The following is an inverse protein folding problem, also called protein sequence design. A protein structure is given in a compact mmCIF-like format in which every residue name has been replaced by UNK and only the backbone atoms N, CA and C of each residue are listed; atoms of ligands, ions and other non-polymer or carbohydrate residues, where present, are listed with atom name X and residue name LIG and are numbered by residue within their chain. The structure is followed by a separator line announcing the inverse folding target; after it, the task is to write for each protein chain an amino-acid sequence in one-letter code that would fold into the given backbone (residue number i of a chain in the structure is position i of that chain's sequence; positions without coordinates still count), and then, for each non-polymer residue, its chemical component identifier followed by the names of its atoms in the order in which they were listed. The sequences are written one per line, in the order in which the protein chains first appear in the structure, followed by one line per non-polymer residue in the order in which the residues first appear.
data_IF_740635555151
#
_entry.id   IF_740635555151
#
_cell.length_a   1.000
_cell.length_b   1.000
_cell.length_c   1.000
_cell.angle_alpha   90.00
_cell.angle_beta   90.00
_cell.angle_gamma   90.00
#
_symmetry.space_group_name_H-M   'P 1'
#
loop_
_entity.id
_entity.type
_entity.pdbx_description
1 polymer ?
#
# COMPACT_ATOMS: atom_id res chain seq x y z
N UNK A 1 24.65 -35.40 -13.88
CA UNK A 1 23.86 -34.69 -14.59
C UNK A 1 23.87 -33.19 -14.31
N UNK A 2 24.25 -32.52 -14.75
CA UNK A 2 23.95 -30.83 -14.18
C UNK A 2 22.47 -30.23 -13.69
N UNK A 3 22.05 -29.93 -12.72
CA UNK A 3 21.29 -29.52 -12.20
C UNK A 3 20.14 -28.45 -12.64
N UNK A 4 18.75 -28.61 -13.36
CA UNK A 4 18.22 -27.37 -13.78
C UNK A 4 18.59 -26.03 -13.15
N UNK A 5 18.83 -24.92 -14.43
CA UNK A 5 18.92 -23.68 -13.63
C UNK A 5 17.82 -23.03 -13.04
N UNK A 6 17.93 -21.73 -12.20
CA UNK A 6 17.29 -21.41 -11.31
C UNK A 6 15.94 -20.75 -11.97
N UNK A 7 16.29 -20.29 -13.20
CA UNK A 7 14.63 -19.96 -13.55
C UNK A 7 13.83 -21.10 -14.22
N UNK A 8 14.34 -22.12 -14.77
CA UNK A 8 13.54 -23.62 -14.78
C UNK A 8 13.23 -23.75 -13.72
N UNK A 9 13.80 -23.72 -12.88
CA UNK A 9 13.31 -24.75 -11.68
C UNK A 9 12.02 -23.51 -10.83
N UNK A 10 12.40 -22.43 -11.07
CA UNK A 10 11.17 -21.32 -10.45
C UNK A 10 9.99 -21.32 -11.05
N UNK A 11 9.97 -21.54 -12.86
CA UNK A 11 9.13 -21.37 -13.63
C UNK A 11 8.11 -22.74 -13.31
N UNK A 12 9.03 -23.96 -13.10
CA UNK A 12 8.27 -25.18 -12.86
C UNK A 12 7.64 -25.02 -11.99
N UNK A 13 8.24 -24.71 -10.66
CA UNK A 13 6.77 -24.27 -9.39
C UNK A 13 6.05 -23.56 -9.33
N UNK A 14 6.48 -22.34 -10.24
CA UNK A 14 4.74 -21.57 -10.53
C UNK A 14 3.87 -22.26 -11.14
N UNK A 15 3.87 -22.73 -12.45
CA UNK A 15 3.21 -23.19 -13.52
C UNK A 15 2.70 -24.49 -12.73
N UNK A 16 1.15 -24.45 -12.65
CA UNK A 16 0.40 -25.52 -12.34
C UNK A 16 0.51 -26.70 -13.75
N UNK A 17 1.11 -27.47 -13.66
CA UNK A 17 1.19 -28.85 -14.95
C UNK A 17 2.32 -28.45 -15.40
N UNK A 18 3.34 -27.45 -15.96
CA UNK A 18 4.66 -27.76 -15.70
C UNK A 18 5.70 -28.98 -15.28
N UNK A 19 5.94 -29.69 -16.27
CA UNK A 19 6.84 -31.03 -16.10
C UNK A 19 8.09 -31.01 -15.04
N UNK A 20 8.30 -31.64 -14.43
CA UNK A 20 9.50 -31.77 -13.65
C UNK A 20 10.87 -31.43 -13.98
N UNK A 21 11.60 -30.30 -13.93
CA UNK A 21 12.97 -30.02 -14.37
C UNK A 21 13.48 -31.40 -14.46
N UNK A 22 14.05 -31.47 -16.27
CA UNK A 22 14.99 -32.64 -16.18
C UNK A 22 16.48 -32.43 -15.29
N UNK A 23 16.98 -33.86 -14.35
CA UNK A 23 18.07 -33.20 -13.34
C UNK A 23 17.61 -33.50 -12.21
N UNK A 24 16.40 -33.02 -11.86
CA UNK A 24 15.85 -33.40 -10.46
C UNK A 24 15.92 -34.55 -9.80
N UNK A 25 16.84 -34.72 -8.63
CA UNK A 25 16.82 -36.27 -8.29
C UNK A 25 16.51 -35.88 -6.81
N UNK A 26 15.80 -37.18 -6.06
CA UNK A 26 15.63 -36.91 -4.61
C UNK A 26 17.15 -36.94 -3.63
N UNK A 27 17.02 -36.82 -2.59
CA UNK A 27 18.07 -37.17 -1.47
C UNK A 27 18.40 -38.53 -1.74
N UNK A 28 17.64 -39.72 -2.57
CA UNK A 28 18.02 -41.01 -2.52
C UNK A 28 18.54 -41.30 -3.86
N UNK A 29 18.39 -40.40 -4.67
CA UNK A 29 19.22 -40.19 -6.33
C UNK A 29 17.59 -40.60 -7.17
N UNK A 30 16.80 -40.81 -6.50
CA UNK A 30 15.62 -41.15 -7.72
C UNK A 30 14.88 -40.26 -8.18
N UNK A 31 14.03 -40.69 -8.89
CA UNK A 31 13.12 -39.27 -9.80
C UNK A 31 12.27 -38.79 -8.69
N UNK A 32 12.47 -37.08 -8.95
CA UNK A 32 12.18 -36.26 -7.93
C UNK A 32 10.68 -35.85 -7.89
N UNK A 33 9.74 -36.23 -8.94
CA UNK A 33 9.03 -35.85 -9.08
C UNK A 33 7.27 -35.71 -7.67
N UNK A 34 7.36 -36.58 -7.12
CA UNK A 34 6.73 -36.90 -5.92
C UNK A 34 6.94 -35.70 -4.76
N UNK A 35 8.17 -35.15 -4.57
CA UNK A 35 8.80 -34.33 -3.93
C UNK A 35 8.45 -32.91 -4.34
N UNK A 36 8.53 -32.83 -5.35
CA UNK A 36 8.54 -31.79 -6.04
C UNK A 36 6.92 -31.39 -6.53
N UNK A 37 6.43 -31.86 -6.42
CA UNK A 37 4.91 -31.34 -6.21
C UNK A 37 4.47 -31.03 -4.95
N UNK A 38 5.50 -31.76 -4.02
CA UNK A 38 4.97 -31.51 -2.61
C UNK A 38 5.80 -29.59 -2.35
N UNK A 39 6.49 -30.10 -2.83
CA UNK A 39 7.22 -28.70 -2.64
C UNK A 39 6.46 -27.70 -3.32
N UNK A 40 5.90 -27.63 -4.58
CA UNK A 40 5.23 -26.79 -5.38
C UNK A 40 3.60 -26.36 -4.51
N UNK A 41 3.51 -26.93 -4.12
CA UNK A 41 2.19 -26.99 -3.10
C UNK A 41 2.35 -26.27 -1.90
N UNK A 42 3.66 -26.45 -1.33
CA UNK A 42 3.66 -25.77 0.04
C UNK A 42 4.42 -24.09 -0.32
N UNK A 43 5.23 -24.44 -1.50
CA UNK A 43 5.20 -22.84 -1.89
C UNK A 43 3.48 -22.19 -2.49
N UNK A 44 3.08 -22.66 -3.34
CA UNK A 44 1.80 -22.23 -3.28
C UNK A 44 1.06 -21.49 -2.06
N UNK A 45 1.02 -22.58 -1.42
CA UNK A 45 0.33 -22.45 0.07
C UNK A 45 0.73 -21.06 1.15
N UNK A 46 2.49 -21.25 1.34
CA UNK A 46 3.08 -20.06 1.54
C UNK A 46 2.96 -18.86 0.97
N UNK A 47 2.59 -18.83 -0.55
CA UNK A 47 2.16 -17.34 -0.79
C UNK A 47 0.65 -17.12 -0.91
N UNK A 48 0.04 -18.02 -0.42
CA UNK A 48 -1.35 -17.56 -0.41
C UNK A 48 -1.57 -17.16 0.79
N UNK A 49 -0.80 -17.57 1.57
CA UNK A 49 -1.04 -17.03 3.29
C UNK A 49 -0.06 -15.98 3.37
N UNK A 50 0.84 -15.07 2.47
CA UNK A 50 1.61 -14.41 1.93
C UNK A 50 0.85 -13.10 1.70
N UNK A 51 -0.36 -13.39 0.78
CA UNK A 51 -1.08 -12.27 0.40
C UNK A 51 -2.23 -12.21 1.62
N UNK A 52 -2.63 -13.17 2.07
CA UNK A 52 -3.91 -12.83 3.28
C UNK A 52 -3.33 -12.04 4.36
N UNK A 53 -2.12 -12.22 4.87
CA UNK A 53 -1.04 -11.32 5.81
C UNK A 53 -1.09 -10.28 5.50
N UNK A 54 -0.70 -9.86 3.90
CA UNK A 54 -0.28 -8.71 3.24
C UNK A 54 -1.47 -7.90 2.64
N UNK A 55 -3.08 -8.31 2.83
CA UNK A 55 -3.82 -7.49 2.51
C UNK A 55 -5.21 -7.67 3.54
N UNK A 56 -4.89 -7.35 4.60
CA UNK A 56 -5.93 -7.27 5.89
C UNK A 56 -7.17 -6.51 5.64
N UNK A 57 -7.11 -5.78 5.27
CA UNK A 57 -8.34 -4.65 5.13
C UNK A 57 -9.27 -5.66 4.10
N UNK A 58 -8.35 -5.79 3.00
CA UNK A 58 -9.07 -7.01 2.13
C UNK A 58 -9.83 -7.99 2.91
N UNK A 59 -8.99 -8.93 3.10
CA UNK A 59 -9.07 -9.68 4.19
C UNK A 59 -9.96 -9.75 5.02
N UNK A 60 -10.29 -8.71 5.65
CA UNK A 60 -11.79 -8.37 7.04
C UNK A 60 -12.84 -7.99 5.65
N UNK A 61 -12.88 -7.62 4.92
CA UNK A 61 -14.12 -7.00 4.44
C UNK A 61 -14.63 -8.34 3.27
N UNK A 62 -13.92 -9.10 2.56
CA UNK A 62 -14.36 -10.27 1.96
C UNK A 62 -14.18 -11.65 3.26
N UNK A 63 -13.79 -11.68 4.13
CA UNK A 63 -13.56 -13.02 4.47
C UNK A 63 -11.94 -13.41 4.23
N UNK A 64 -11.44 -14.28 5.18
CA UNK A 64 -9.67 -14.51 5.14
C UNK A 64 -10.02 -15.86 3.87
N UNK A 65 -11.20 -16.52 4.06
CA UNK A 65 -11.06 -17.30 3.51
C UNK A 65 -11.66 -17.33 1.78
N UNK A 66 -12.06 -16.49 1.45
CA UNK A 66 -12.41 -16.01 0.05
C UNK A 66 -11.17 -14.83 -0.33
N UNK A 67 -10.38 -14.25 0.51
CA UNK A 67 -8.90 -14.44 -0.29
C UNK A 67 -8.08 -15.08 -0.01
N UNK A 68 -8.33 -16.24 0.01
CA UNK A 68 -7.33 -17.09 0.35
C UNK A 68 -7.67 -17.83 -1.27
N UNK A 69 -9.13 -18.00 -1.47
CA UNK A 69 -9.14 -18.55 -2.98
C UNK A 69 -8.83 -17.27 -3.96
N UNK A 70 -8.80 -16.32 -3.91
CA UNK A 70 -8.88 -15.16 -4.53
C UNK A 70 -7.04 -15.12 -5.01
N UNK A 71 -6.66 -15.48 -3.83
CA UNK A 71 -5.05 -15.76 -4.06
C UNK A 71 -4.23 -16.54 -4.98
N UNK A 72 -5.03 -18.02 -5.03
CA UNK A 72 -4.87 -18.83 -6.32
C UNK A 72 -5.03 -18.65 -7.28
N UNK A 73 -5.83 -18.18 -7.82
CA UNK A 73 -6.43 -16.79 -9.17
C UNK A 73 -5.42 -15.86 -9.26
N UNK A 74 -5.03 -15.68 -8.51
CA UNK A 74 -4.21 -14.19 -8.35
C UNK A 74 -2.66 -15.05 -9.03
N UNK A 75 -2.02 -16.02 -8.10
CA UNK A 75 -0.71 -16.72 -8.21
C UNK A 75 -0.64 -16.89 -9.56
N UNK A 76 -2.06 -17.52 -10.23
CA UNK A 76 -1.69 -17.82 -11.20
C UNK A 76 -1.84 -16.87 -12.36
N UNK A 77 -2.12 -15.41 -12.30
CA UNK A 77 -2.06 -14.34 -13.40
C UNK A 77 -1.18 -13.34 -12.89
N UNK A 78 -0.80 -13.34 -12.02
CA UNK A 78 0.34 -13.02 -11.56
C UNK A 78 1.86 -13.41 -10.13
N UNK A 79 2.46 -14.33 -10.89
CA UNK A 79 3.72 -15.29 -10.21
C UNK A 79 4.03 -14.12 -9.74
N UNK A 80 5.06 -14.46 -8.72
CA UNK A 80 6.24 -13.58 -7.88
C UNK A 80 7.27 -13.59 -9.22
N UNK A 81 7.89 -12.39 -9.22
CA UNK A 81 9.04 -12.05 -10.06
C UNK A 81 10.40 -11.48 -9.30
N UNK A 82 10.13 -10.89 -7.73
CA UNK A 82 10.94 -11.51 -6.51
C UNK A 82 10.80 -12.67 -5.90
N UNK A 83 12.07 -12.85 -5.14
CA UNK A 83 11.95 -13.60 -3.93
C UNK A 83 11.55 -13.16 -2.76
N UNK A 84 11.06 -11.95 -2.80
CA UNK A 84 11.35 -10.81 -1.57
C UNK A 84 9.50 -10.90 -1.73
N UNK A 85 8.96 -11.80 -0.68
CA UNK A 85 7.68 -11.90 -0.67
C UNK A 85 6.92 -10.48 0.26
N UNK A 86 7.68 -9.72 0.76
CA UNK A 86 7.03 -8.29 1.10
C UNK A 86 6.71 -7.30 0.06
N UNK A 87 7.02 -8.01 -1.31
CA UNK A 87 6.90 -7.09 -2.98
C UNK A 87 5.79 -7.59 -3.72
N UNK A 88 5.26 -9.18 -2.75
CA UNK A 88 4.46 -9.83 -3.37
C UNK A 88 3.17 -9.54 -3.50
N UNK A 89 2.48 -9.14 -4.24
CA UNK A 89 0.63 -8.77 -4.24
C UNK A 89 0.69 -7.35 -5.04
N UNK A 90 1.81 -6.93 -5.18
CA UNK A 90 1.52 -5.68 -5.69
C UNK A 90 0.36 -5.33 -6.95
N UNK A 91 0.37 -6.08 -7.86
CA UNK A 91 -0.64 -6.20 -9.28
C UNK A 91 -2.21 -6.53 -7.99
N UNK A 92 -2.48 -6.36 -6.87
CA UNK A 92 -3.34 -7.12 -6.37
C UNK A 92 -4.53 -6.18 -6.63
N UNK A 93 -4.37 -4.58 -6.70
CA UNK A 93 -5.41 -4.01 -7.26
C UNK A 93 -6.26 -3.97 -8.21
N UNK A 94 -4.91 -4.08 -9.21
CA UNK A 94 -5.22 -4.23 -10.58
C UNK A 94 -6.27 -5.34 -11.15
N UNK A 95 -5.79 -6.47 -10.37
CA UNK A 95 -6.42 -8.09 -10.63
C UNK A 95 -7.70 -7.44 -10.29
N UNK A 96 -7.62 -6.72 -8.87
CA UNK A 96 -9.34 -6.92 -7.86
C UNK A 96 -9.80 -5.92 -9.21
N UNK A 97 -9.34 -5.52 -9.96
CA UNK A 97 -10.05 -4.24 -10.97
C UNK A 97 -10.85 -4.65 -11.96
N UNK A 98 -10.19 -5.97 -12.40
CA UNK A 98 -10.57 -6.67 -13.58
C UNK A 98 -11.53 -7.92 -13.03
N UNK A 99 -11.71 -8.31 -11.84
CA UNK A 99 -11.77 -9.60 -11.42
C UNK A 99 -13.58 -9.55 -11.33
N UNK A 100 -14.52 -9.72 -12.54
CA UNK A 100 -15.79 -9.75 -12.48
C UNK A 100 -16.42 -9.95 -11.43
N UNK A 101 -16.51 -11.42 -10.34
CA UNK A 101 -16.62 -11.60 -9.27
C UNK A 101 -16.85 -10.80 -8.53
N UNK A 102 -16.18 -9.60 -8.22
CA UNK A 102 -16.36 -9.03 -6.86
C UNK A 102 -16.28 -7.57 -7.39
N UNK A 103 -17.29 -7.40 -8.49
CA UNK A 103 -17.49 -6.32 -9.49
C UNK A 103 -18.00 -5.47 -8.31
N UNK A 104 -18.79 -5.77 -7.58
CA UNK A 104 -19.83 -5.56 -7.17
C UNK A 104 -19.73 -4.48 -6.19
N UNK A 105 -18.37 -4.97 -5.22
CA UNK A 105 -17.29 -4.04 -4.76
C UNK A 105 -16.42 -3.14 -5.23
N UNK A 106 -16.59 -2.02 -5.79
CA UNK A 106 -16.21 -1.16 -5.92
C UNK A 106 -14.59 -0.52 -5.68
N UNK A 107 -14.96 -0.17 -3.89
CA UNK A 107 -14.11 -0.15 -3.34
C UNK A 107 -12.69 -1.27 -3.39
N UNK A 108 -13.01 -2.58 -3.33
CA UNK A 108 -11.90 -3.14 -2.86
C UNK A 108 -10.44 -3.14 -3.35
N UNK A 109 -10.46 -2.94 -4.96
CA UNK A 109 -9.28 -2.11 -5.39
C UNK A 109 -8.22 -1.18 -4.18
N UNK A 110 -9.20 -0.69 -3.72
CA UNK A 110 -8.86 0.68 -2.87
C UNK A 110 -7.98 0.45 -1.44
N UNK A 111 -8.96 -0.25 -1.28
CA UNK A 111 -8.86 -1.10 -0.08
C UNK A 111 -7.34 -1.88 -0.27
N UNK A 112 -7.23 -2.60 -1.24
CA UNK A 112 -6.22 -2.95 -1.75
C UNK A 112 -4.80 -2.17 -1.86
N UNK A 113 -5.22 -0.34 -2.27
CA UNK A 113 -3.63 -0.09 -2.61
C UNK A 113 -3.19 0.52 -1.11
N UNK A 114 -4.28 0.79 0.04
CA UNK A 114 -4.20 0.95 1.10
C UNK A 114 -3.36 -0.19 1.84
N UNK A 115 -4.12 -1.46 2.06
CA UNK A 115 -3.05 -2.14 2.34
C UNK A 115 -1.82 -2.32 2.03
N UNK A 116 -1.40 -2.12 0.27
CA UNK A 116 -0.30 -1.74 0.19
C UNK A 116 0.40 -0.55 0.69
N UNK A 117 -0.47 0.86 0.48
CA UNK A 117 0.51 1.47 0.91
C UNK A 117 0.76 1.78 3.00
N UNK A 118 0.25 0.98 3.54
CA UNK A 118 0.38 0.88 5.11
C UNK A 118 1.68 -0.36 4.69
N UNK A 119 1.53 -1.20 4.28
CA UNK A 119 3.08 -1.93 3.96
C UNK A 119 4.93 -1.21 3.54
N UNK A 120 4.27 -0.06 2.05
CA UNK A 120 5.28 1.02 2.36
C UNK A 120 5.55 1.32 2.79
N UNK A 121 4.57 2.19 3.92
CA UNK A 121 5.07 2.64 5.01
C UNK A 121 5.74 2.53 6.21
N UNK A 122 5.68 1.25 6.39
CA UNK A 122 6.15 0.12 7.64
C UNK A 122 7.40 0.38 7.01
N UNK A 123 7.58 -0.60 5.45
CA UNK A 123 9.25 -0.56 5.46
C UNK A 123 10.07 0.76 5.11
N UNK A 124 9.18 1.70 4.74
CA UNK A 124 10.28 2.94 4.65
C UNK A 124 11.29 3.59 5.79
N UNK A 125 12.17 4.14 5.25
CA UNK A 125 13.01 5.13 5.87
C UNK A 125 12.75 5.73 6.82
N UNK A 126 13.24 5.78 8.21
CA UNK A 126 12.61 6.94 8.71
C UNK A 126 12.97 8.58 9.06
N UNK A 127 12.21 9.54 9.41
CA UNK A 127 12.39 10.97 9.49
C UNK A 127 12.50 11.17 10.66
N UNK A 128 13.09 12.27 10.77
CA UNK A 128 13.31 12.66 12.33
C UNK A 128 12.55 13.96 11.59
N UNK A 129 11.46 14.09 12.76
CA UNK A 129 10.34 15.24 12.58
C UNK A 129 10.52 16.35 13.11
N UNK A 130 10.45 17.45 12.51
CA UNK A 130 9.87 18.93 13.02
C UNK A 130 9.16 18.94 14.18
N UNK A 131 10.30 19.83 15.38
CA UNK A 131 9.48 19.95 16.97
C UNK A 131 8.13 20.46 16.54
N UNK A 132 7.18 20.21 17.38
CA UNK A 132 5.86 20.38 17.68
C UNK A 132 5.38 22.36 17.41
N UNK A 133 6.37 23.01 17.88
CA UNK A 133 6.50 24.44 18.06
C UNK A 133 6.91 25.12 16.71
N UNK A 134 7.35 24.03 15.38
CA UNK A 134 7.88 24.39 14.44
C UNK A 134 7.10 25.41 13.82
N UNK A 135 5.42 25.28 13.73
CA UNK A 135 4.60 26.04 12.81
C UNK A 135 4.30 27.20 13.43
N UNK A 136 4.76 27.46 14.72
CA UNK A 136 4.92 29.39 14.84
C UNK A 136 5.86 29.68 14.83
N UNK A 137 7.09 29.55 14.49
CA UNK A 137 8.49 29.54 13.97
C UNK A 137 8.22 29.88 12.34
N UNK A 138 7.58 29.25 12.10
CA UNK A 138 6.88 29.36 10.25
C UNK A 138 5.74 30.48 9.82
N UNK A 139 4.84 31.03 10.91
CA UNK A 139 3.83 31.76 10.47
C UNK A 139 4.40 32.95 10.24
N UNK A 140 5.75 33.42 10.09
CA UNK A 140 6.47 34.34 9.54
C UNK A 140 5.93 35.10 7.90
N UNK A 141 6.14 36.13 7.28
CA UNK A 141 6.04 36.47 5.95
C UNK A 141 6.80 35.25 4.57
N UNK A 142 7.26 34.72 5.15
CA UNK A 142 8.23 33.58 4.28
C UNK A 142 6.89 32.24 4.36
N UNK A 143 6.17 32.07 5.10
CA UNK A 143 5.51 30.82 4.44
C UNK A 143 5.02 30.48 3.27
N UNK A 144 4.34 31.22 3.02
CA UNK A 144 4.14 30.95 1.08
C UNK A 144 5.06 31.02 0.33
N UNK A 145 6.37 31.05 0.74
CA UNK A 145 7.49 30.63 -0.47
C UNK A 145 8.01 28.86 0.34
N UNK A 146 7.95 28.36 1.25
CA UNK A 146 8.56 27.68 2.80
C UNK A 146 8.24 26.19 0.93
N UNK A 147 9.20 25.30 1.32
CA UNK A 147 9.03 24.26 0.88
C UNK A 147 9.19 23.00 1.64
N UNK A 148 8.10 22.46 1.97
CA UNK A 148 7.97 21.24 2.92
C UNK A 148 8.50 20.23 2.46
N UNK A 149 9.22 19.14 3.49
CA UNK A 149 10.00 17.65 3.03
C UNK A 149 8.63 17.29 4.60
N UNK A 150 8.24 16.19 3.51
CA UNK A 150 7.32 15.04 4.42
C UNK A 150 8.47 14.18 4.91
N UNK A 151 7.64 13.08 5.64
CA UNK A 151 8.19 12.09 6.02
C UNK A 151 8.31 11.16 5.00
N UNK A 152 9.72 10.34 5.31
CA UNK A 152 9.67 8.88 3.60
C UNK A 152 8.90 8.21 3.74
N UNK A 153 8.04 7.56 5.37
CA UNK A 153 6.76 7.15 5.49
C UNK A 153 5.37 7.42 5.05
N UNK A 154 5.04 8.48 4.30
CA UNK A 154 4.28 9.33 3.98
C UNK A 154 3.18 8.82 3.10
N UNK A 155 2.51 8.24 2.30
CA UNK A 155 1.82 7.80 1.62
C UNK A 155 0.13 8.37 1.02
N UNK A 156 -0.14 8.82 0.42
CA UNK A 156 -1.27 9.68 0.11
C UNK A 156 -2.12 8.21 -1.29
N UNK A 157 -3.21 8.35 -0.99
CA UNK A 157 -4.37 7.46 -1.84
C UNK A 157 -5.45 8.49 -2.09
N UNK A 158 -5.73 8.50 -3.30
CA UNK A 158 -7.18 9.15 -3.80
C UNK A 158 -7.62 7.98 -4.05
N UNK A 159 -9.15 8.40 -3.65
CA UNK A 159 -10.18 7.34 -3.73
C UNK A 159 -11.49 7.45 -4.09
N UNK A 160 -12.32 7.68 -5.05
CA UNK A 160 -13.67 8.04 -5.36
C UNK A 160 -15.01 7.18 -4.02
N UNK A 161 -14.39 6.58 -3.16
CA UNK A 161 -15.14 5.62 -1.99
C UNK A 161 -14.79 6.39 -0.83
N UNK A 162 -15.56 5.90 0.06
CA UNK A 162 -15.07 6.29 1.56
C UNK A 162 -14.43 5.51 2.17
N UNK A 163 -13.18 5.56 1.81
CA UNK A 163 -11.66 4.46 2.04
C UNK A 163 -11.73 4.61 3.29
N UNK A 164 -11.43 5.52 3.59
CA UNK A 164 -11.35 5.70 5.62
C UNK A 164 -12.27 4.80 5.92
N UNK A 165 -13.38 5.78 5.94
CA UNK A 165 -14.72 5.06 6.60
C UNK A 165 -14.62 3.89 6.53
N UNK A 166 -14.29 2.97 5.12
CA UNK A 166 -14.58 1.69 4.92
C UNK A 166 -13.58 0.95 5.59
N UNK A 167 -11.94 1.56 5.57
CA UNK A 167 -10.97 0.93 6.73
C UNK A 167 -11.14 0.63 8.21
N UNK A 168 -12.00 1.83 8.35
CA UNK A 168 -11.94 1.90 10.04
C UNK A 168 -13.28 0.84 10.26
N UNK A 169 -14.44 0.84 9.45
CA UNK A 169 -15.40 0.02 9.48
C UNK A 169 -14.86 -1.68 10.07
N UNK A 170 -14.05 -1.86 8.89
CA UNK A 170 -13.08 -3.10 8.50
C UNK A 170 -12.31 -3.42 9.76
N UNK A 171 -12.05 -2.28 10.48
CA UNK A 171 -11.12 -2.92 11.87
C UNK A 171 -11.36 -2.79 12.88
N UNK A 172 -12.80 -1.63 13.01
CA UNK A 172 -13.33 -1.72 14.63
C UNK A 172 -14.81 -2.37 14.26
N UNK A 173 -14.83 -3.22 14.76
CA UNK A 173 -16.81 -3.57 14.92
C UNK A 173 -17.95 -2.72 15.40
N UNK A 174 -17.37 -1.79 15.68
CA UNK A 174 -18.11 -0.57 16.11
C UNK A 174 -18.15 0.57 15.92
N UNK A 175 -17.27 1.02 14.60
CA UNK A 175 -17.54 2.30 14.10
C UNK A 175 -18.37 2.35 13.40
N UNK A 176 -18.88 3.55 13.13
CA UNK A 176 -19.91 3.86 12.35
C UNK A 176 -20.02 3.83 10.67
N UNK A 177 -21.42 3.61 10.26
CA UNK A 177 -21.47 3.27 9.03
C UNK A 177 -20.79 3.95 7.76
N UNK A 178 -19.85 3.37 6.86
CA UNK A 178 -19.20 4.51 6.08
C UNK A 178 -20.02 5.45 5.42
N UNK A 179 -19.69 6.75 5.17
CA UNK A 179 -20.88 7.67 4.76
C UNK A 179 -20.38 7.83 2.92
N UNK A 180 -21.31 8.08 2.38
CA UNK A 180 -21.62 7.98 1.09
C UNK A 180 -20.71 8.96 0.12
N UNK A 181 -19.25 9.16 0.67
CA UNK A 181 -18.39 10.40 0.08
C UNK A 181 -17.42 9.93 -0.22
N UNK A 182 -16.43 10.14 -1.32
CA UNK A 182 -15.58 10.24 -1.63
C UNK A 182 -14.21 10.50 -0.58
N UNK A 183 -12.97 9.76 -0.12
CA UNK A 183 -11.95 10.06 0.92
C UNK A 183 -11.16 9.91 0.53
N UNK A 184 -10.27 10.77 0.42
CA UNK A 184 -9.06 10.65 -0.27
C UNK A 184 -7.87 10.36 1.57
N UNK A 185 -6.75 9.71 1.30
CA UNK A 185 -6.06 9.14 2.47
C UNK A 185 -5.26 9.33 2.77
N UNK A 186 -4.18 9.94 3.75
CA UNK A 186 -3.23 9.93 4.13
C UNK A 186 -2.29 8.51 5.10
N UNK A 187 -1.43 7.55 4.84
CA UNK A 187 -1.00 6.77 5.39
C UNK A 187 0.48 7.51 6.41
N UNK A 188 0.25 7.90 7.61
CA UNK A 188 1.57 8.32 8.18
C UNK A 188 1.78 7.35 9.44
N UNK A 189 3.39 7.51 9.71
CA UNK A 189 4.02 6.36 10.49
C UNK A 189 4.19 7.08 11.58
N UNK A 190 3.77 7.31 12.74
CA UNK A 190 4.13 8.10 14.17
C UNK A 190 5.00 7.02 15.03
N UNK A 191 5.94 6.82 15.18
CA UNK A 191 7.16 6.03 15.47
C UNK A 191 7.43 5.12 14.58
N UNK A 192 6.70 4.10 14.62
CA UNK A 192 6.82 2.72 14.06
C UNK A 192 5.64 1.71 13.23
N UNK A 193 4.24 2.32 13.64
CA UNK A 193 2.80 2.30 12.92
C UNK A 193 2.64 2.79 12.39
N UNK A 194 2.52 2.26 10.69
CA UNK A 194 1.69 2.95 10.02
C UNK A 194 -0.08 3.36 10.79
N UNK A 195 -0.70 4.14 9.83
CA UNK A 195 -1.94 4.69 10.37
C UNK A 195 -2.55 5.75 8.95
N UNK A 196 -3.83 5.06 8.78
CA UNK A 196 -4.31 5.41 7.82
C UNK A 196 -5.12 6.84 8.61
N UNK A 197 -4.80 8.54 7.99
CA UNK A 197 -6.04 9.15 8.19
C UNK A 197 -6.99 9.30 6.88
N UNK A 198 -7.91 10.49 7.08
CA UNK A 198 -8.81 11.05 6.19
C UNK A 198 -8.34 12.07 6.00
N UNK A 199 -7.99 12.34 5.06
CA UNK A 199 -7.61 13.44 4.31
C UNK A 199 -8.91 14.97 4.21
N UNK A 200 -8.39 16.34 4.61
CA UNK A 200 -9.98 17.26 4.01
C UNK A 200 -9.89 17.18 2.62
N UNK A 201 -11.14 17.80 2.24
CA UNK A 201 -11.41 17.99 0.79
C UNK A 201 -10.10 18.71 -0.09
N UNK A 202 -9.43 18.82 -1.04
CA UNK A 202 -7.99 19.25 -1.81
C UNK A 202 -6.48 19.07 -0.83
N UNK A 203 -6.63 18.42 0.34
CA UNK A 203 -5.93 17.73 1.10
C UNK A 203 -4.80 16.69 0.11
N UNK A 204 -5.45 16.18 -0.79
CA UNK A 204 -4.31 15.04 -1.44
C UNK A 204 -3.78 16.04 -2.37
N UNK A 205 -4.38 16.75 -3.20
CA UNK A 205 -3.61 17.73 -4.33
C UNK A 205 -2.42 18.48 -3.24
N UNK A 206 -3.00 19.06 -2.17
CA UNK A 206 -1.68 20.11 -1.81
C UNK A 206 -0.56 18.85 -1.29
N UNK A 207 -0.86 17.41 -0.43
CA UNK A 207 0.10 16.59 -0.72
C UNK A 207 1.27 16.11 -1.83
N UNK A 208 0.31 16.30 -2.68
CA UNK A 208 0.89 15.92 -4.05
C UNK A 208 1.77 16.60 -4.70
N UNK A 209 1.29 18.00 -4.50
CA UNK A 209 2.18 19.15 -5.23
C UNK A 209 3.44 19.53 -4.30
N UNK A 210 3.24 18.90 -2.70
CA UNK A 210 4.66 19.13 -1.75
C UNK A 210 5.50 17.58 -2.19
N UNK A 211 4.69 16.82 -2.49
CA UNK A 211 6.10 15.45 -2.64
C UNK A 211 6.56 15.80 -4.03
N UNK A 212 5.85 16.23 -4.90
CA UNK A 212 6.17 17.13 -6.37
C UNK A 212 7.47 17.88 -5.81
N UNK A 213 8.10 18.52 -5.00
CA UNK A 213 8.81 19.49 -4.53
C UNK A 213 8.31 21.03 -4.57
N UNK A 214 6.89 21.08 -4.96
CA UNK A 214 6.18 21.99 -4.57
C UNK A 214 6.79 23.47 -3.75
N UNK A 215 6.29 24.48 -3.80
CA UNK A 215 6.68 25.14 -2.35
C UNK A 215 4.81 25.23 -2.37
N UNK A 216 4.48 25.95 -0.79
CA UNK A 216 3.14 26.10 0.04
C UNK A 216 2.36 26.81 -1.41
N UNK A 217 2.82 27.75 -1.95
CA UNK A 217 1.61 28.69 -2.79
C UNK A 217 1.16 27.63 -3.67
N UNK A 218 2.35 27.13 -4.53
CA UNK A 218 1.64 26.57 -5.60
C UNK A 218 0.69 25.21 -4.89
N UNK A 219 1.17 24.57 -4.23
CA UNK A 219 0.53 23.69 -3.55
C UNK A 219 -0.64 23.90 -3.04
N UNK A 220 -0.90 24.75 -2.60
CA UNK A 220 -2.39 25.72 -1.58
C UNK A 220 -2.86 25.97 -3.48
N UNK A 221 -2.74 26.61 -4.66
CA UNK A 221 -3.11 26.74 -5.91
C UNK A 221 -3.70 25.74 -6.23
N UNK A 222 -2.74 24.47 -6.32
CA UNK A 222 -3.50 23.04 -6.66
C UNK A 222 -4.64 22.39 -5.89
N UNK A 223 -4.51 22.21 -4.53
CA UNK A 223 -5.38 22.28 -3.72
C UNK A 223 -6.68 23.25 -4.01
N UNK A 224 -7.01 24.70 -3.92
CA UNK A 224 -7.74 25.26 -4.23
C UNK A 224 -8.84 25.54 -5.98
N UNK A 225 -7.70 24.55 -6.35
CA UNK A 225 -8.50 24.30 -7.75
C UNK A 225 -9.15 23.38 -8.35
N UNK A 226 -8.91 22.08 -6.83
CA UNK A 226 -9.82 21.00 -7.07
C UNK A 226 -11.18 21.50 -5.53
N UNK A 227 -10.35 22.10 -4.54
CA UNK A 227 -11.65 22.51 -3.69
C UNK A 227 -11.37 24.23 -3.11
N UNK A 228 -12.17 24.95 -3.67
CA UNK A 228 -12.35 26.29 -3.69
C UNK A 228 -12.16 26.65 -2.48
N UNK A 229 -12.81 26.07 -0.98
CA UNK A 229 -12.09 26.56 0.36
C UNK A 229 -11.66 25.76 1.17
N UNK A 230 -10.26 25.15 0.51
CA UNK A 230 -9.51 24.65 0.52
C UNK A 230 -8.35 25.52 2.03
N UNK A 231 -8.43 24.67 3.49
CA UNK A 231 -8.03 25.48 4.68
C UNK A 231 -6.76 24.01 4.75
N UNK A 232 -5.62 24.70 4.69
CA UNK A 232 -4.01 24.22 5.31
C UNK A 232 -3.75 24.39 6.49
N UNK A 233 -4.56 24.94 7.08
CA UNK A 233 -3.91 24.91 8.78
C UNK A 233 -4.31 23.36 9.26
N UNK A 234 -5.72 22.93 9.05
CA UNK A 234 -5.99 21.36 9.75
C UNK A 234 -5.20 20.33 9.31
N UNK A 235 -4.82 20.32 7.89
CA UNK A 235 -3.86 19.53 7.12
C UNK A 235 -2.75 19.75 7.60
N UNK A 236 -2.01 20.64 8.11
CA UNK A 236 -0.51 20.81 9.15
C UNK A 236 -0.44 20.79 9.90
N UNK A 237 -1.76 21.16 10.87
CA UNK A 237 -1.96 20.59 12.20
C UNK A 237 -2.05 18.91 12.05
N UNK A 238 -2.71 18.26 11.12
CA UNK A 238 -3.15 16.88 11.65
C UNK A 238 -1.76 16.03 11.24
N UNK A 239 -0.32 16.94 10.18
CA UNK A 239 0.49 16.45 9.95
C UNK A 239 2.09 16.28 10.88
N UNK A 240 1.62 17.70 11.49
CA UNK A 240 2.74 17.73 12.75
C UNK A 240 2.24 16.94 14.06
N UNK A 241 0.93 16.83 14.16
CA UNK A 241 0.56 15.46 15.45
C UNK A 241 0.92 14.38 15.25
N UNK A 242 0.94 14.15 13.43
CA UNK A 242 1.04 12.74 13.16
C UNK A 242 3.13 12.24 12.91
N UNK A 243 4.11 13.48 13.18
CA UNK A 243 5.09 13.62 13.05
C UNK A 243 5.39 13.49 11.44
N UNK A 244 4.87 13.57 10.77
CA UNK A 244 4.99 13.43 8.89
C UNK A 244 5.68 14.97 7.97
N UNK A 245 6.55 15.86 8.95
CA UNK A 245 6.65 16.52 8.36
C UNK A 245 8.41 16.94 9.12
N UNK A 246 9.34 16.62 8.26
CA UNK A 246 11.27 16.73 8.54
C UNK A 246 11.75 17.37 8.53
N UNK A 247 11.16 18.41 7.41
CA UNK A 247 12.07 20.12 6.96
C UNK A 247 10.74 20.86 6.63
N UNK A 248 11.56 21.95 7.18
CA UNK A 248 10.50 23.30 6.16
C UNK A 248 11.71 24.54 6.17
N UNK A 249 12.15 24.79 5.00
CA UNK A 249 12.95 25.39 4.61
C UNK A 249 12.10 26.66 3.95
N UNK A 250 13.15 28.23 3.74
CA UNK A 250 12.42 29.56 2.49
C UNK A 250 13.88 29.60 2.03
N UNK A 251 12.86 29.35 0.70
CA UNK A 251 14.65 29.67 -0.40
C UNK A 251 15.00 31.15 -0.40
N UNK A 252 16.14 31.43 -0.46
CA UNK A 252 17.23 32.39 0.04
C UNK A 252 16.23 33.80 -1.03
#
# INVERSE_FOLDING_TARGET
MKGPDQGTFRTALLEVGSAVPEGLIDGHGGAAGQRFAVYRNTVAVGLSEALVEGFPTVARLIGAENLRRIAGLFLRQSPPDSPLMFRYGAAMPAFLTEFQPLAHLGYLPDAARLDLAMRASYHAADGIPVAADALALWAGERFETARITLAPALRVLRSDWPLHDIWRSAQAGDAPPPRAQAQDVVVVRPAYDPQPLALPAGGAAFLEAIIAGANVVVAYEAATTETRDFDPTGLLTLLLSAQAITCMETPL
#
